data_IF_741550663149
#
_entry.id   IF_741550663149
#
_cell.length_a   1.000
_cell.length_b   1.000
_cell.length_c   1.000
_cell.angle_alpha   90.00
_cell.angle_beta   90.00
_cell.angle_gamma   90.00
#
_symmetry.space_group_name_H-M   'P 1'
#
loop_
_entity.id
_entity.type
_entity.pdbx_description
1 polymer ?
#
# COMPACT_ATOMS: atom_id res chain seq x y z
N UNK A 1 19.70 0.97 -45.60
CA UNK A 1 19.80 0.28 -44.10
C UNK A 1 18.70 -0.01 -43.70
N UNK A 2 18.35 -1.03 -43.30
CA UNK A 2 17.26 -1.63 -42.65
C UNK A 2 17.52 -1.56 -41.06
N UNK A 3 15.93 -0.55 -40.55
CA UNK A 3 15.61 -0.54 -38.78
C UNK A 3 15.60 -1.61 -38.22
N UNK A 4 16.30 -2.55 -36.93
CA UNK A 4 15.93 -3.59 -36.29
C UNK A 4 15.02 -2.82 -35.38
N UNK A 5 15.48 -1.68 -34.91
CA UNK A 5 14.43 -1.42 -34.05
C UNK A 5 13.13 -1.18 -34.26
N UNK A 6 11.57 -1.57 -33.88
CA UNK A 6 10.46 -1.82 -34.34
C UNK A 6 9.77 -2.10 -32.83
N UNK A 7 8.91 -1.07 -32.86
CA UNK A 7 7.75 -1.38 -31.58
C UNK A 7 6.90 -2.57 -31.44
N UNK A 8 7.01 -2.86 -30.94
CA UNK A 8 6.01 -3.90 -30.24
C UNK A 8 4.30 -3.23 -30.35
N UNK A 9 3.55 -3.34 -30.96
CA UNK A 9 2.12 -3.09 -31.35
C UNK A 9 1.16 -3.87 -30.70
N UNK A 10 1.32 -5.30 -30.72
CA UNK A 10 0.85 -6.33 -30.29
C UNK A 10 1.64 -7.26 -29.28
N UNK A 11 1.08 -7.73 -27.52
CA UNK A 11 2.12 -8.20 -27.25
C UNK A 11 1.68 -9.68 -27.17
N UNK A 12 2.55 -10.81 -26.72
CA UNK A 12 2.90 -12.07 -26.80
C UNK A 12 1.64 -12.63 -26.34
N UNK A 13 0.86 -13.75 -26.59
CA UNK A 13 -0.51 -14.53 -26.00
C UNK A 13 0.45 -15.37 -25.43
N UNK A 14 -0.15 -15.75 -24.42
CA UNK A 14 0.07 -16.96 -23.46
C UNK A 14 -1.01 -18.24 -24.26
N UNK A 15 -0.15 -19.25 -23.52
CA UNK A 15 -1.31 -20.87 -23.62
C UNK A 15 -0.20 -21.89 -25.09
N UNK A 16 1.07 -21.18 -24.87
CA UNK A 16 2.01 -22.17 -25.76
C UNK A 16 3.23 -22.30 -25.21
N UNK A 17 3.66 -21.77 -24.01
CA UNK A 17 4.84 -21.91 -23.21
C UNK A 17 4.91 -23.04 -22.46
N UNK A 18 5.63 -23.22 -21.48
CA UNK A 18 5.86 -24.38 -20.21
C UNK A 18 4.80 -24.11 -19.55
N UNK A 19 3.77 -25.05 -19.54
CA UNK A 19 2.70 -25.29 -18.60
C UNK A 19 1.25 -24.97 -18.91
N UNK A 20 1.30 -24.65 -20.18
CA UNK A 20 0.34 -23.72 -20.94
C UNK A 20 -0.60 -24.44 -21.20
N UNK A 21 -0.71 -25.63 -21.31
CA UNK A 21 -1.00 -26.77 -22.31
C UNK A 21 -0.65 -27.91 -22.13
N UNK A 22 -0.04 -29.13 -22.86
CA UNK A 22 0.12 -30.73 -22.43
C UNK A 22 1.65 -30.52 -22.19
N UNK A 23 1.55 -29.93 -20.62
CA UNK A 23 2.99 -29.87 -20.23
C UNK A 23 3.82 -29.37 -20.10
N UNK A 24 4.49 -28.89 -21.91
CA UNK A 24 5.70 -29.20 -22.28
C UNK A 24 6.17 -30.44 -22.77
N UNK A 25 5.15 -31.52 -23.04
CA UNK A 25 5.88 -32.55 -23.40
C UNK A 25 7.15 -33.26 -21.99
N UNK A 26 6.49 -33.18 -20.53
CA UNK A 26 7.02 -33.40 -19.40
C UNK A 26 8.66 -32.79 -19.31
N UNK A 27 8.98 -31.45 -19.86
CA UNK A 27 10.76 -31.33 -19.60
C UNK A 27 10.39 -31.85 -18.12
N UNK A 28 12.20 -32.25 -18.13
CA UNK A 28 12.78 -32.50 -16.66
C UNK A 28 13.07 -30.69 -16.42
N UNK A 29 13.25 -29.81 -16.86
CA UNK A 29 13.67 -28.60 -16.26
C UNK A 29 13.25 -28.32 -15.31
N UNK A 30 13.80 -27.66 -14.36
CA UNK A 30 12.88 -26.90 -13.11
C UNK A 30 14.07 -25.73 -12.89
N UNK A 31 13.17 -24.73 -12.54
CA UNK A 31 13.97 -23.61 -12.12
C UNK A 31 14.20 -23.77 -10.24
N UNK A 32 15.69 -23.26 -9.42
CA UNK A 32 15.64 -23.11 -8.28
C UNK A 32 14.39 -22.82 -7.84
N UNK A 33 13.76 -21.73 -8.10
CA UNK A 33 12.42 -21.26 -7.92
C UNK A 33 11.51 -21.72 -7.46
N UNK A 34 11.24 -23.20 -8.26
CA UNK A 34 10.16 -24.10 -8.71
C UNK A 34 10.39 -24.93 -7.72
N UNK A 35 11.47 -25.26 -7.02
CA UNK A 35 11.68 -26.22 -6.14
C UNK A 35 10.02 -26.15 -4.33
N UNK A 36 10.24 -27.03 -3.61
CA UNK A 36 8.91 -26.68 -3.26
C UNK A 36 9.55 -26.12 -2.13
N UNK A 37 8.26 -24.80 -1.94
CA UNK A 37 8.35 -24.01 -0.87
C UNK A 37 6.99 -23.94 -0.44
N UNK A 38 6.83 -23.12 1.02
CA UNK A 38 5.48 -23.10 1.15
C UNK A 38 4.21 -23.82 1.13
N UNK A 39 5.05 -25.33 0.96
CA UNK A 39 3.74 -26.25 1.19
C UNK A 39 2.35 -26.35 1.60
N UNK A 40 2.55 -25.49 2.97
CA UNK A 40 1.23 -25.49 3.78
C UNK A 40 0.68 -24.16 3.65
N UNK A 41 -0.86 -24.02 3.25
CA UNK A 41 -1.89 -22.64 3.40
C UNK A 41 -1.95 -22.68 4.54
N UNK A 42 -1.59 -21.17 5.42
CA UNK A 42 -2.23 -21.08 6.55
C UNK A 42 -3.59 -20.18 6.30
N UNK A 43 -4.71 -20.98 7.44
CA UNK A 43 -5.67 -20.28 7.33
C UNK A 43 -6.01 -19.65 8.34
N UNK A 44 -7.28 -18.25 8.04
CA UNK A 44 -7.39 -17.50 9.22
C UNK A 44 -7.84 -18.50 10.38
N UNK A 45 -7.13 -18.47 11.77
CA UNK A 45 -7.40 -18.60 13.22
C UNK A 45 -8.79 -17.96 13.69
N UNK A 46 -9.42 -18.28 14.81
CA UNK A 46 -10.43 -17.28 15.10
C UNK A 46 -9.57 -16.18 16.19
N UNK A 47 -10.23 -15.07 15.89
CA UNK A 47 -10.43 -14.02 16.44
C UNK A 47 -9.18 -13.46 15.37
N UNK A 48 -9.12 -13.76 13.88
CA UNK A 48 -7.95 -13.08 12.68
C UNK A 48 -9.23 -12.84 11.37
N UNK A 49 -10.27 -12.36 11.62
CA UNK A 49 -11.36 -12.78 10.39
C UNK A 49 -12.00 -14.00 10.32
N UNK A 50 -12.01 -14.70 10.96
CA UNK A 50 -12.43 -16.20 9.91
C UNK A 50 -13.92 -15.61 9.60
N UNK A 51 -14.19 -16.56 8.57
CA UNK A 51 -15.17 -16.81 7.72
C UNK A 51 -16.62 -16.86 8.37
N UNK A 52 -16.37 -17.22 9.67
CA UNK A 52 -17.51 -17.60 10.85
C UNK A 52 -17.84 -16.47 11.45
N UNK A 53 -17.24 -15.99 11.69
CA UNK A 53 -16.98 -14.25 12.97
C UNK A 53 -17.45 -13.39 11.36
N UNK A 54 -16.84 -13.49 10.48
CA UNK A 54 -17.65 -11.94 9.03
C UNK A 54 -18.67 -12.94 8.92
N UNK A 55 -19.93 -13.63 8.99
CA UNK A 55 -20.94 -13.89 8.59
C UNK A 55 -21.76 -13.03 9.94
N UNK A 56 -21.22 -12.94 10.55
CA UNK A 56 -22.16 -12.77 12.42
C UNK A 56 -22.17 -11.47 12.60
N UNK A 57 -20.94 -10.33 11.79
CA UNK A 57 -20.85 -9.32 12.18
C UNK A 57 -21.92 -8.42 11.37
N UNK A 58 -22.28 -7.59 12.25
CA UNK A 58 -22.58 -6.48 11.01
C UNK A 58 -22.06 -5.56 11.12
N UNK A 59 -21.48 -5.37 10.02
CA UNK A 59 -20.20 -4.49 9.49
C UNK A 59 -20.47 -3.02 9.53
N UNK A 60 -22.11 -1.99 9.17
CA UNK A 60 -22.54 -1.33 9.36
C UNK A 60 -22.15 -0.59 10.46
N UNK A 61 -22.77 -1.30 11.59
CA UNK A 61 -22.73 -0.66 13.26
C UNK A 61 -21.33 -0.35 13.56
N UNK A 62 -20.72 -1.31 13.34
CA UNK A 62 -18.87 -1.42 13.59
C UNK A 62 -18.50 0.03 13.06
N UNK A 63 -18.89 -0.10 11.99
CA UNK A 63 -17.94 1.05 11.21
C UNK A 63 -18.72 2.32 11.60
N UNK A 64 -19.69 2.57 11.81
CA UNK A 64 -20.37 4.11 12.28
C UNK A 64 -20.13 4.08 14.10
N UNK A 65 -19.42 3.22 14.68
CA UNK A 65 -19.32 3.41 15.85
C UNK A 65 -17.64 3.82 15.93
N UNK A 66 -16.86 2.88 15.06
CA UNK A 66 -15.53 3.50 14.78
C UNK A 66 -15.64 4.74 14.30
N UNK A 67 -15.82 4.62 13.26
CA UNK A 67 -16.09 6.31 12.56
C UNK A 67 -16.37 7.43 13.78
N UNK A 68 -17.64 7.35 14.61
CA UNK A 68 -18.04 7.82 15.91
C UNK A 68 -16.53 8.59 16.66
N UNK A 69 -16.04 7.57 17.49
CA UNK A 69 -14.84 7.27 17.96
C UNK A 69 -13.76 8.09 17.43
N UNK A 70 -13.36 8.14 15.85
CA UNK A 70 -12.28 8.33 15.25
C UNK A 70 -12.51 9.56 15.62
N UNK A 71 -13.64 10.56 15.14
CA UNK A 71 -14.10 11.43 15.28
C UNK A 71 -13.69 12.67 16.28
N UNK A 72 -14.47 11.63 17.76
CA UNK A 72 -14.31 12.40 18.68
C UNK A 72 -12.54 12.78 18.90
N UNK A 73 -11.99 11.76 18.52
CA UNK A 73 -10.59 11.72 19.01
C UNK A 73 -10.12 12.68 18.17
N UNK A 74 -9.82 12.78 17.00
CA UNK A 74 -9.80 13.96 16.04
C UNK A 74 -10.05 15.45 16.66
N UNK A 75 -11.08 15.05 16.91
CA UNK A 75 -11.68 16.56 17.96
C UNK A 75 -11.28 17.41 18.90
N UNK A 76 -10.71 16.12 19.67
CA UNK A 76 -9.62 16.30 20.86
C UNK A 76 -8.28 16.75 20.66
N UNK A 77 -7.67 16.33 19.40
CA UNK A 77 -6.26 16.68 19.12
C UNK A 77 -6.26 17.73 18.23
N UNK A 78 -7.84 18.47 17.79
CA UNK A 78 -7.41 19.64 17.41
C UNK A 78 -8.22 20.61 18.15
N UNK A 79 -8.77 20.47 19.49
CA UNK A 79 -8.93 21.22 20.66
C UNK A 79 -7.58 21.91 21.40
N UNK A 80 -6.32 21.65 21.23
CA UNK A 80 -5.01 21.98 21.08
C UNK A 80 -4.20 22.79 20.06
N UNK A 81 -5.04 23.17 19.29
CA UNK A 81 -4.82 24.06 17.59
C UNK A 81 -5.84 24.70 17.35
N UNK A 82 -6.03 25.77 17.94
CA UNK A 82 -6.97 26.84 17.78
C UNK A 82 -5.86 28.31 18.62
N UNK A 83 -4.88 28.92 17.89
CA UNK A 83 -4.57 30.16 18.13
C UNK A 83 -3.64 30.48 17.20
N UNK A 84 -3.99 31.27 15.79
CA UNK A 84 -3.47 32.26 14.95
C UNK A 84 -3.37 31.62 13.86
N UNK A 85 -4.35 31.65 13.22
CA UNK A 85 -4.75 32.42 11.59
C UNK A 85 -5.50 32.57 10.85
N UNK A 86 -6.60 33.71 10.66
CA UNK A 86 -7.41 33.69 9.29
C UNK A 86 -8.39 32.84 8.74
N UNK A 87 -9.57 33.63 9.40
CA UNK A 87 -10.54 33.48 8.39
C UNK A 87 -10.72 33.55 7.08
N UNK A 88 -10.68 32.47 6.36
CA UNK A 88 -10.73 32.46 4.59
C UNK A 88 -12.11 32.07 4.34
N UNK A 89 -13.19 32.52 4.70
CA UNK A 89 -14.58 31.67 4.34
C UNK A 89 -14.56 32.16 2.52
N UNK A 90 -14.99 31.40 1.38
CA UNK A 90 -14.67 31.86 0.21
C UNK A 90 -13.91 31.33 -0.84
N UNK A 91 -13.33 30.10 -1.12
CA UNK A 91 -12.59 29.70 -2.69
C UNK A 91 -13.04 28.95 -3.02
N UNK A 92 -13.70 28.69 -3.65
CA UNK A 92 -14.13 27.48 -4.99
C UNK A 92 -13.62 26.51 -5.00
N UNK A 93 -14.58 24.81 -5.01
CA UNK A 93 -13.78 23.29 -4.73
C UNK A 93 -12.94 23.54 -6.12
N UNK A 94 -11.86 22.77 -5.23
CA UNK A 94 -10.23 22.24 -6.04
C UNK A 94 -10.58 21.07 -6.50
N UNK A 95 -11.73 20.57 -7.22
CA UNK A 95 -11.18 19.21 -8.14
C UNK A 95 -10.68 19.14 -8.80
N UNK A 96 -9.47 19.98 -8.94
CA UNK A 96 -8.50 19.91 -9.79
C UNK A 96 -7.06 20.32 -9.48
N UNK A 97 -6.41 19.97 -8.12
CA UNK A 97 -5.32 20.55 -7.80
C UNK A 97 -4.23 19.43 -8.88
N UNK A 98 -3.53 19.76 -9.55
CA UNK A 98 -2.32 19.21 -10.46
C UNK A 98 -1.60 18.23 -9.78
N UNK A 99 -1.22 17.11 -10.21
CA UNK A 99 -0.95 15.68 -9.41
C UNK A 99 0.78 16.06 -9.44
N UNK A 100 1.56 16.82 -10.01
CA UNK A 100 2.71 16.79 -10.09
C UNK A 100 3.48 18.15 -9.45
N UNK A 101 3.04 18.56 -8.22
CA UNK A 101 3.23 19.99 -7.38
C UNK A 101 4.12 19.72 -6.41
N UNK A 102 5.54 19.41 -6.04
CA UNK A 102 6.06 19.21 -4.50
C UNK A 102 6.05 20.13 -3.50
N UNK A 103 5.35 19.66 -2.88
CA UNK A 103 5.60 20.35 -1.28
C UNK A 103 6.57 20.39 -0.87
N UNK A 104 7.36 21.50 -1.04
CA UNK A 104 8.94 21.27 -0.70
C UNK A 104 8.82 21.96 1.08
N UNK A 105 8.69 21.23 2.27
CA UNK A 105 9.22 21.75 3.49
C UNK A 105 10.16 21.19 4.23
N UNK A 106 11.40 21.83 3.37
CA UNK A 106 12.85 21.80 4.46
C UNK A 106 12.60 22.37 5.69
N UNK A 107 12.56 21.48 7.07
CA UNK A 107 12.44 21.95 8.06
C UNK A 107 13.58 21.03 8.85
N UNK A 108 14.57 20.89 8.22
CA UNK A 108 16.24 20.37 8.49
C UNK A 108 16.50 20.72 9.66
N UNK A 109 16.43 20.23 11.05
CA UNK A 109 16.21 20.49 12.54
C UNK A 109 17.98 19.91 12.82
N UNK A 110 18.67 19.95 12.13
CA UNK A 110 19.90 19.27 12.64
C UNK A 110 20.51 18.96 13.98
N UNK A 111 19.80 18.14 14.84
CA UNK A 111 20.41 18.11 16.16
C UNK A 111 21.66 16.72 16.22
N UNK A 112 22.64 17.82 16.24
CA UNK A 112 24.15 17.24 16.39
C UNK A 112 24.26 16.41 17.86
N UNK A 113 23.51 14.91 18.32
CA UNK A 113 24.00 14.39 19.26
C UNK A 113 25.56 13.87 19.25
N UNK A 114 26.39 14.56 20.19
CA UNK A 114 28.14 14.44 20.59
C UNK A 114 27.70 13.18 21.13
N UNK A 115 28.17 11.68 20.58
CA UNK A 115 28.53 10.58 21.44
C UNK A 115 29.93 11.05 21.84
N UNK A 116 30.66 11.12 23.31
CA UNK A 116 31.97 10.62 23.33
C UNK A 116 32.47 9.45 23.86
N UNK A 117 33.22 8.82 23.22
CA UNK A 117 33.22 7.29 23.41
C UNK A 117 34.94 7.70 24.16
N UNK A 118 34.15 7.26 25.55
CA UNK A 118 35.20 6.93 27.22
C UNK A 118 36.34 6.01 26.61
N UNK A 119 37.50 6.11 25.92
CA UNK A 119 38.14 4.81 26.15
C UNK A 119 38.56 4.48 27.73
N UNK A 120 38.60 3.31 28.04
CA UNK A 120 39.57 3.20 29.40
C UNK A 120 40.17 1.99 28.41
#
# INVERSE_FOLDING_TARGET
MTTAARPTFEPARGGRGKGEGDLSALSKQYSSRDLPSHNKLKRRQTGQDSVGELREKDFKRDLEERERQAARERTRDRGSRTESKRSRLDQVPATNLDADDPVDDDDSDDSDERFEFNTF
#
